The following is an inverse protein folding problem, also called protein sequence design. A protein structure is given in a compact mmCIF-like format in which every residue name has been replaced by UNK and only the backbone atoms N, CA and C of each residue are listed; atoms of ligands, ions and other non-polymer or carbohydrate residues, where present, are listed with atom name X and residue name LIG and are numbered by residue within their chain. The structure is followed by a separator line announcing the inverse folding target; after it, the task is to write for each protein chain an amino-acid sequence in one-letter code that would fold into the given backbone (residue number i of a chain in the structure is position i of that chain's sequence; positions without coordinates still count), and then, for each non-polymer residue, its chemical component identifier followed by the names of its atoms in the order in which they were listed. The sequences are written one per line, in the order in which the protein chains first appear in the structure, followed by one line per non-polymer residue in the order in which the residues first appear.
data_IF_972041778052
#
_entry.id   IF_972041778052
#
_cell.length_a   1.000
_cell.length_b   1.000
_cell.length_c   1.000
_cell.angle_alpha   90.00
_cell.angle_beta   90.00
_cell.angle_gamma   90.00
#
_symmetry.space_group_name_H-M   'P 1'
#
loop_
_entity.id
_entity.type
_entity.pdbx_description
1 polymer ?
#
# COMPACT_ATOMS: atom_id res chain seq x y z
N UNK A 1 17.81 20.16 -0.26
CA UNK A 1 17.24 20.01 -1.18
C UNK A 1 16.81 18.32 -0.62
N UNK A 2 17.27 17.62 -1.01
CA UNK A 2 16.85 15.95 -0.42
C UNK A 2 16.19 16.06 0.91
N UNK A 3 17.00 16.31 2.02
CA UNK A 3 16.17 16.32 3.32
C UNK A 3 15.23 16.85 3.31
N UNK A 4 14.92 18.40 2.61
CA UNK A 4 13.45 18.96 3.17
C UNK A 4 12.51 17.91 2.09
N UNK A 5 12.51 17.28 1.09
CA UNK A 5 11.90 16.50 0.17
C UNK A 5 11.77 15.07 1.31
N UNK A 6 12.61 14.77 2.13
CA UNK A 6 12.44 13.76 3.23
C UNK A 6 11.51 14.10 4.20
N UNK A 7 12.09 15.06 4.66
CA UNK A 7 10.94 16.10 5.76
C UNK A 7 9.54 16.14 5.25
N UNK A 8 9.04 16.39 4.51
CA UNK A 8 8.22 16.99 3.67
C UNK A 8 7.44 15.34 3.69
N UNK A 9 7.77 14.18 3.41
CA UNK A 9 7.59 12.69 3.15
C UNK A 9 6.74 12.23 4.58
N UNK A 10 7.53 12.74 5.49
CA UNK A 10 7.82 11.85 6.79
C UNK A 10 6.14 12.96 7.74
N UNK A 11 6.15 14.70 7.23
CA UNK A 11 5.16 15.16 8.01
C UNK A 11 3.81 14.77 6.91
N UNK A 12 4.08 14.60 5.58
CA UNK A 12 2.51 14.19 4.75
C UNK A 12 2.20 12.93 5.21
N UNK A 13 3.24 11.69 5.82
CA UNK A 13 2.81 10.07 6.90
C UNK A 13 2.12 10.89 8.21
N UNK A 14 2.17 11.74 8.37
CA UNK A 14 1.74 12.20 10.23
C UNK A 14 0.34 13.12 10.11
N UNK A 15 0.57 13.77 8.57
CA UNK A 15 -1.20 14.42 8.68
C UNK A 15 -2.08 13.48 8.39
N UNK A 16 -2.60 13.64 9.23
CA UNK A 16 -3.91 12.45 9.61
C UNK A 16 -5.28 12.79 8.40
N UNK A 17 -4.87 12.21 7.07
CA UNK A 17 -5.90 12.00 6.23
C UNK A 17 -6.60 10.76 6.95
N UNK A 18 -8.01 11.06 7.21
CA UNK A 18 -8.55 9.63 7.13
C UNK A 18 -8.71 8.85 6.46
N UNK A 19 -8.43 7.92 6.63
CA UNK A 19 -7.78 6.67 5.90
C UNK A 19 -9.28 6.59 4.79
N UNK A 20 -9.17 6.70 3.51
CA UNK A 20 -10.72 6.51 2.71
C UNK A 20 -11.15 5.13 2.74
N UNK A 21 -12.52 5.36 2.33
CA UNK A 21 -13.35 3.58 2.33
C UNK A 21 -12.50 3.03 1.43
N UNK A 22 -12.22 2.66 0.24
CA UNK A 22 -11.61 2.22 -0.48
C UNK A 22 -10.29 1.17 0.19
N UNK A 23 -9.56 2.33 1.02
CA UNK A 23 -8.41 2.08 2.02
C UNK A 23 -8.71 1.33 3.10
N UNK A 24 -10.05 1.24 3.60
CA UNK A 24 -10.19 0.39 4.64
C UNK A 24 -10.56 -1.02 4.34
N UNK A 25 -11.31 -0.66 2.85
CA UNK A 25 -11.81 -2.23 2.22
C UNK A 25 -10.71 -2.70 1.82
N UNK A 26 -8.72 -2.05 1.47
CA UNK A 26 -8.20 -3.18 1.09
C UNK A 26 -7.40 -3.90 2.27
N UNK A 27 -7.71 -2.71 3.19
CA UNK A 27 -7.18 -3.29 4.80
C UNK A 27 -8.15 -4.85 5.04
N UNK A 28 -9.44 -4.31 5.07
CA UNK A 28 -9.81 -5.52 5.44
C UNK A 28 -10.05 -7.20 4.30
N UNK A 29 -9.84 -6.64 3.08
CA UNK A 29 -9.44 -7.71 1.91
C UNK A 29 -8.33 -8.66 2.68
N UNK A 30 -7.39 -7.60 2.90
CA UNK A 30 -5.84 -8.07 3.17
C UNK A 30 -6.06 -8.90 4.64
N UNK A 31 -6.93 -8.90 5.88
CA UNK A 31 -7.37 -9.30 6.71
C UNK A 31 -7.61 -10.50 6.63
N UNK A 32 -8.80 -10.51 6.30
CA UNK A 32 -9.73 -11.39 5.02
C UNK A 32 -9.02 -12.50 4.57
N UNK A 33 -8.11 -12.43 3.70
CA UNK A 33 -7.09 -13.43 3.45
C UNK A 33 -5.75 -13.85 4.38
N UNK A 34 -5.43 -12.98 5.12
CA UNK A 34 -4.71 -13.64 6.10
C UNK A 34 -5.37 -14.67 7.30
N UNK A 35 -6.60 -14.63 7.39
CA UNK A 35 -7.43 -15.01 7.77
C UNK A 35 -8.35 -16.32 7.76
N UNK A 36 -8.51 -16.36 6.66
CA UNK A 36 -9.03 -17.79 5.61
C UNK A 36 -8.42 -17.79 4.00
N UNK A 37 -7.33 -17.13 3.38
CA UNK A 37 -6.66 -17.41 2.57
C UNK A 37 -7.41 -16.15 1.09
N UNK A 38 -7.50 -17.21 0.12
CA UNK A 38 -7.64 -16.59 -1.22
C UNK A 38 -9.83 -16.14 -1.38
N UNK A 39 -10.54 -17.76 -0.63
CA UNK A 39 -11.43 -17.51 -0.64
C UNK A 39 -12.39 -16.67 -0.03
N UNK A 40 -11.56 -16.83 1.24
CA UNK A 40 -11.89 -15.52 2.39
C UNK A 40 -12.05 -13.89 1.96
N UNK A 41 -10.98 -13.68 1.27
CA UNK A 41 -10.71 -12.50 0.71
C UNK A 41 -11.47 -12.30 -0.40
N UNK A 42 -11.98 -12.87 -1.26
CA UNK A 42 -12.96 -12.73 -2.57
C UNK A 42 -14.23 -13.04 -1.95
N UNK A 43 -14.83 -13.19 -0.91
CA UNK A 43 -15.83 -12.55 -0.26
C UNK A 43 -16.23 -11.27 0.01
N UNK A 44 -15.07 -10.65 0.29
CA UNK A 44 -15.21 -9.26 0.45
C UNK A 44 -15.06 -8.38 -0.61
N UNK A 45 -14.37 -8.78 -1.71
CA UNK A 45 -14.32 -8.32 -2.92
C UNK A 45 -13.78 -9.16 -3.91
N UNK A 46 -14.11 -9.01 -5.14
CA UNK A 46 -13.10 -9.92 -6.38
C UNK A 46 -11.84 -10.09 -6.58
N UNK A 47 -11.68 -8.86 -6.31
CA UNK A 47 -10.30 -8.42 -7.13
C UNK A 47 -9.05 -7.97 -5.54
N UNK A 48 -8.77 -8.87 -5.43
CA UNK A 48 -7.44 -9.02 -3.94
C UNK A 48 -6.73 -8.99 -4.55
N UNK A 49 -6.00 -9.10 -5.40
CA UNK A 49 -4.80 -8.76 -5.64
C UNK A 49 -3.23 -7.83 -4.89
N UNK A 50 -3.79 -6.84 -4.76
CA UNK A 50 -2.99 -5.74 -3.81
C UNK A 50 -3.03 -5.78 -2.12
N UNK A 51 -4.37 -6.30 -2.01
CA UNK A 51 -4.64 -6.64 -0.65
C UNK A 51 -3.46 -8.01 -0.13
N UNK A 52 -3.36 -8.77 -1.04
CA UNK A 52 -2.16 -9.83 -1.19
C UNK A 52 -0.83 -9.57 -1.02
N UNK A 53 -0.58 -8.58 -1.54
CA UNK A 53 0.49 -8.07 -1.83
C UNK A 53 0.78 -7.24 -0.10
N UNK A 54 -0.40 -6.54 0.27
CA UNK A 54 -0.44 -5.84 1.55
C UNK A 54 0.01 -6.91 2.54
N UNK A 55 -0.85 -8.14 2.66
CA UNK A 55 -0.56 -9.30 3.44
C UNK A 55 0.44 -10.27 3.47
N UNK A 56 1.44 -10.00 2.57
CA UNK A 56 2.82 -10.49 2.18
C UNK A 56 4.04 -9.42 2.75
N UNK A 57 3.67 -8.62 2.62
CA UNK A 57 4.50 -7.16 3.04
C UNK A 57 4.62 -7.65 4.45
N UNK A 58 2.78 -7.11 5.41
CA UNK A 58 2.52 -7.26 6.58
C UNK A 58 3.14 -8.62 7.34
N UNK A 59 3.19 -9.86 6.42
CA UNK A 59 4.11 -11.28 7.16
C UNK A 59 5.66 -11.20 7.15
N UNK A 60 5.94 -10.41 6.45
CA UNK A 60 7.33 -9.78 6.18
C UNK A 60 8.46 -9.34 7.67
N UNK A 61 7.28 -8.30 7.11
CA UNK A 61 7.89 -6.67 7.99
C UNK A 61 7.36 -6.32 9.22
N UNK A 62 6.17 -7.58 9.81
CA UNK A 62 5.67 -6.98 10.99
C UNK A 62 4.87 -6.13 11.14
N UNK A 63 4.85 -5.32 10.38
CA UNK A 63 4.48 -3.86 10.34
C UNK A 63 2.87 -3.79 10.28
N UNK A 64 1.93 -2.78 10.86
CA UNK A 64 0.32 -2.77 10.35
C UNK A 64 0.41 -3.37 8.79
N UNK A 65 -0.85 -4.00 8.86
CA UNK A 65 -1.80 -3.54 7.57
C UNK A 65 -1.90 -2.29 6.89
N UNK A 66 -1.93 -1.57 7.35
CA UNK A 66 -2.20 0.26 7.38
C UNK A 66 -0.75 0.76 6.85
N UNK A 67 0.37 0.47 7.83
CA UNK A 67 1.54 0.65 7.18
C UNK A 67 2.11 -0.13 5.65
N UNK A 68 2.04 -0.95 5.90
CA UNK A 68 2.23 -2.33 4.96
C UNK A 68 1.38 -1.42 3.63
N UNK A 69 0.26 -0.80 4.03
CA UNK A 69 -0.33 -0.43 2.94
C UNK A 69 0.03 0.61 1.88
N UNK A 70 0.83 1.26 3.05
CA UNK A 70 1.60 2.71 2.37
C UNK A 70 2.82 2.58 1.75
N UNK A 71 3.46 1.69 2.75
CA UNK A 71 4.50 0.89 1.83
C UNK A 71 4.76 0.61 0.82
N UNK A 72 3.68 -0.64 0.08
CA UNK A 72 3.43 -0.85 -0.66
C UNK A 72 2.89 0.34 -1.97
N UNK A 73 2.47 1.24 -1.46
CA UNK A 73 1.92 2.22 -2.29
C UNK A 73 3.11 3.17 -2.71
N UNK A 74 3.61 3.36 -1.99
CA UNK A 74 4.87 4.39 -2.38
C UNK A 74 5.81 3.40 -2.82
N UNK A 75 6.23 2.37 -2.65
CA UNK A 75 6.63 1.64 -3.60
C UNK A 75 6.06 2.23 -5.35
N UNK A 76 5.15 1.42 -5.26
CA UNK A 76 4.65 1.54 -6.82
C UNK A 76 4.28 2.69 -7.14
N UNK A 77 4.57 3.88 -6.64
CA UNK A 77 4.70 5.12 -7.28
C UNK A 77 5.91 5.50 -7.57
N UNK A 78 7.06 5.38 -6.73
CA UNK A 78 8.30 5.64 -7.23
C UNK A 78 8.38 4.80 -8.39
N UNK A 79 8.21 3.75 -8.58
CA UNK A 79 8.79 2.53 -9.56
C UNK A 79 7.72 3.33 -11.74
N UNK A 80 6.35 3.64 -10.84
CA UNK A 80 5.57 4.16 -11.76
C UNK A 80 6.61 5.41 -12.01
N UNK A 81 6.62 5.96 -11.01
CA UNK A 81 7.44 7.67 -11.29
C UNK A 81 8.34 7.66 -12.39
N UNK A 82 9.49 6.55 -11.91
CA UNK A 82 10.77 6.31 -12.84
C UNK A 82 10.76 5.65 -13.90
N UNK A 83 9.58 4.50 -14.16
CA UNK A 83 9.44 4.09 -15.58
C UNK A 83 8.70 5.18 -16.62
N UNK A 84 8.04 6.21 -15.81
CA UNK A 84 7.44 6.98 -16.38
C UNK A 84 8.31 8.22 -17.21
N UNK A 85 9.28 8.58 -16.50
CA UNK A 85 11.15 9.61 -16.46
C UNK A 85 11.54 8.34 -17.58
N UNK A 86 11.80 7.48 -17.50
CA UNK A 86 12.71 6.83 -18.19
C UNK A 86 12.48 6.63 -19.64
N UNK A 87 10.83 6.15 -20.09
CA UNK A 87 10.05 6.01 -21.41
C UNK A 87 9.85 7.79 -21.41
N UNK A 88 10.09 8.53 -21.37
CA UNK A 88 9.79 10.16 -21.81
C UNK A 88 11.04 10.44 -22.24
N UNK A 89 12.08 9.89 -21.54
CA UNK A 89 13.45 10.61 -21.97
C UNK A 89 13.98 9.89 -23.25
N UNK A 90 12.94 9.00 -23.82
CA UNK A 90 13.34 7.84 -24.81
C UNK A 90 12.76 8.57 -26.22
#
# INVERSE_FOLDING_TARGET
MALISLLLSILALYSDDIINSDGIMYIELSQAYLDGGLIASAKVYNWPFFSILVALIHQITQLSLETSTYVLNTILFVLLTDVLVLISNK
#
